data_IF_757129369544
#
_entry.id   IF_757129369544
#
_cell.length_a   1.000
_cell.length_b   1.000
_cell.length_c   1.000
_cell.angle_alpha   90.00
_cell.angle_beta   90.00
_cell.angle_gamma   90.00
#
_symmetry.space_group_name_H-M   'P 1'
#
loop_
_entity.id
_entity.type
_entity.pdbx_description
1 polymer ?
#
# COMPACT_ATOMS: atom_id res chain seq x y z
N UNK A 1 11.50 -0.80 -6.38
CA UNK A 1 11.70 0.31 -6.06
C UNK A 1 13.33 0.62 -5.29
N UNK A 2 14.19 1.70 -6.01
CA UNK A 2 15.05 2.28 -5.29
C UNK A 2 15.25 3.57 -4.70
N UNK A 3 15.41 3.38 -3.09
CA UNK A 3 15.02 4.59 -2.54
C UNK A 3 16.52 4.33 -1.51
N UNK A 4 17.25 6.24 -1.46
CA UNK A 4 18.41 6.16 -0.53
C UNK A 4 19.21 4.76 -0.61
N UNK A 5 19.43 4.74 -2.04
CA UNK A 5 20.56 3.78 -2.35
C UNK A 5 19.91 2.05 -2.07
N UNK A 6 18.74 1.96 -1.54
CA UNK A 6 18.45 0.21 -1.33
C UNK A 6 17.53 0.09 -2.17
N UNK A 7 16.95 -1.10 -2.18
CA UNK A 7 16.21 -1.26 -3.20
C UNK A 7 15.32 -2.20 -2.53
N UNK A 8 13.74 -1.67 -2.42
CA UNK A 8 12.63 -2.54 -2.00
C UNK A 8 11.67 -3.17 -3.08
N UNK A 9 11.09 -3.91 -2.56
CA UNK A 9 10.29 -4.77 -3.11
C UNK A 9 8.90 -5.13 -2.81
N UNK A 10 7.83 -4.83 -3.71
CA UNK A 10 6.52 -4.97 -3.13
C UNK A 10 5.34 -4.58 -3.65
N UNK A 11 4.17 -5.43 -3.49
CA UNK A 11 3.10 -5.23 -4.72
C UNK A 11 2.77 -3.99 -5.37
N UNK A 12 3.04 -4.43 -6.59
CA UNK A 12 2.39 -3.07 -7.38
C UNK A 12 1.32 -2.82 -7.52
N UNK A 13 -0.06 -4.00 -7.06
CA UNK A 13 -1.21 -3.31 -6.93
C UNK A 13 -1.42 -2.49 -5.59
N UNK A 14 -2.57 -1.23 -6.04
CA UNK A 14 -3.12 -0.63 -4.90
C UNK A 14 -4.05 -1.60 -3.73
N UNK A 15 -3.37 -1.74 -2.66
CA UNK A 15 -4.25 -2.54 -1.83
C UNK A 15 -5.78 -1.92 -1.62
N UNK A 16 -6.10 -0.84 -1.82
CA UNK A 16 -7.17 -0.25 -1.50
C UNK A 16 -8.71 -0.95 -2.68
N UNK A 17 -8.11 -0.81 -4.30
CA UNK A 17 -8.80 -1.49 -5.62
C UNK A 17 -8.11 -3.17 -6.05
N UNK A 18 -7.04 -3.05 -5.63
CA UNK A 18 -6.21 -4.13 -6.53
C UNK A 18 -6.50 -4.44 -7.41
N UNK A 19 -6.32 -2.49 -8.57
CA UNK A 19 -6.27 -2.58 -9.90
C UNK A 19 -5.39 -1.82 -10.57
N UNK A 20 -5.33 -0.58 -9.29
CA UNK A 20 -4.22 0.66 -9.92
C UNK A 20 -3.17 -0.33 -9.52
N UNK A 21 -2.14 0.10 -10.69
CA UNK A 21 -0.50 -0.10 -10.35
C UNK A 21 0.06 1.30 -10.22
N UNK A 22 0.63 1.27 -8.76
CA UNK A 22 1.32 2.04 -8.40
C UNK A 22 2.93 2.08 -9.34
N UNK A 23 3.25 1.04 -10.16
CA UNK A 23 4.38 1.71 -10.60
C UNK A 23 4.61 2.60 -11.45
N UNK A 24 3.61 3.29 -11.59
CA UNK A 24 2.92 4.74 -12.56
C UNK A 24 2.87 5.44 -11.28
N UNK A 25 2.93 5.31 -10.12
CA UNK A 25 2.62 6.41 -8.95
C UNK A 25 3.81 7.42 -8.68
N UNK A 26 3.54 8.24 -7.75
CA UNK A 26 4.32 9.64 -7.73
C UNK A 26 5.29 9.40 -6.13
N UNK A 27 6.47 8.69 -6.35
CA UNK A 27 7.43 8.63 -5.17
C UNK A 27 7.83 10.47 -4.81
N UNK A 28 7.69 11.10 -3.51
CA UNK A 28 7.89 12.05 -2.87
C UNK A 28 8.62 11.38 -1.27
N UNK A 29 9.35 12.02 -1.02
CA UNK A 29 10.38 11.36 0.06
C UNK A 29 10.34 9.91 0.39
N UNK A 30 9.91 9.45 1.08
CA UNK A 30 9.83 7.90 1.54
C UNK A 30 8.76 7.53 1.59
N UNK A 31 7.70 8.36 0.66
CA UNK A 31 5.78 7.85 0.41
C UNK A 31 6.08 7.54 -0.97
N UNK A 32 5.04 6.28 -0.95
CA UNK A 32 4.66 6.30 -2.98
C UNK A 32 3.28 6.57 -2.94
N UNK A 33 2.95 7.41 -3.82
CA UNK A 33 1.35 7.86 -3.77
C UNK A 33 0.68 7.25 -4.56
N UNK A 34 -0.50 6.67 -4.25
CA UNK A 34 -1.71 5.88 -5.49
C UNK A 34 -1.78 7.11 -6.48
N UNK A 35 -1.65 6.85 -7.72
CA UNK A 35 -2.21 7.95 -8.69
C UNK A 35 -3.67 8.31 -8.91
N UNK A 36 -4.45 7.13 -8.84
CA UNK A 36 -5.87 6.93 -9.21
C UNK A 36 -6.43 7.85 -7.20
N UNK A 37 -6.20 7.68 -6.54
CA UNK A 37 -7.13 7.39 -5.22
C UNK A 37 -5.93 8.34 -4.12
N UNK A 38 -4.98 8.42 -4.22
CA UNK A 38 -4.23 9.20 -3.10
C UNK A 38 -3.53 8.43 -2.20
N UNK A 39 -3.92 7.17 -2.32
CA UNK A 39 -3.43 6.13 -1.06
C UNK A 39 -1.87 6.69 -0.85
N UNK A 40 -1.12 6.36 0.46
CA UNK A 40 0.11 6.71 0.39
C UNK A 40 0.72 5.69 1.28
N UNK A 41 1.60 5.19 0.64
CA UNK A 41 2.76 3.88 1.46
C UNK A 41 3.90 4.21 1.78
N UNK A 42 4.53 3.69 2.52
CA UNK A 42 6.12 3.90 3.01
C UNK A 42 7.22 2.98 2.23
N UNK A 43 7.61 3.32 1.42
CA UNK A 43 8.71 2.90 1.03
C UNK A 43 9.80 1.68 1.32
N UNK A 44 10.33 2.29 2.78
CA UNK A 44 10.78 1.48 3.66
C UNK A 44 10.26 0.35 3.98
N UNK A 45 8.78 0.35 4.73
CA UNK A 45 7.88 -0.69 5.53
C UNK A 45 6.89 -0.79 4.89
N UNK A 46 6.29 -0.23 4.32
CA UNK A 46 5.02 -0.69 3.54
C UNK A 46 4.00 -0.74 3.96
N UNK A 47 3.83 0.10 5.12
CA UNK A 47 2.71 0.48 5.79
C UNK A 47 2.13 1.53 4.87
N UNK A 48 0.66 1.52 5.03
CA UNK A 48 -0.49 2.61 4.51
C UNK A 48 0.06 3.69 5.95
N UNK A 49 -0.12 5.08 5.13
CA UNK A 49 0.55 6.40 5.98
C UNK A 49 -0.90 7.64 5.40
N UNK A 50 -1.86 7.10 4.15
CA UNK A 50 -2.78 7.90 3.92
C UNK A 50 -3.71 7.06 3.55
N UNK A 51 -4.77 7.77 3.56
CA UNK A 51 -6.21 6.80 3.03
C UNK A 51 -6.54 7.17 1.61
N UNK A 52 -7.50 6.40 1.23
CA UNK A 52 -8.33 5.73 1.52
C UNK A 52 -8.09 4.22 1.77
N UNK A 53 -6.84 3.67 1.33
CA UNK A 53 -6.03 1.88 1.71
C UNK A 53 -6.05 1.68 3.39
N UNK A 54 -6.67 1.05 4.02
CA UNK A 54 -6.61 0.62 5.39
C UNK A 54 -5.55 -0.76 5.37
N UNK A 55 -5.12 -1.25 4.05
CA UNK A 55 -4.49 -2.21 3.96
C UNK A 55 -2.63 -1.85 3.47
N UNK A 56 -1.71 -2.13 3.88
CA UNK A 56 -0.79 -2.09 4.05
C UNK A 56 -0.26 -2.50 2.51
N UNK A 57 0.80 -2.49 1.68
CA UNK A 57 1.83 -3.20 0.33
C UNK A 57 1.85 -4.66 1.48
N UNK A 58 2.12 -5.93 -0.10
CA UNK A 58 2.98 -7.09 0.50
C UNK A 58 3.71 -6.64 0.04
N UNK A 59 4.63 -6.97 1.18
CA UNK A 59 6.57 -6.96 0.93
C UNK A 59 6.81 -8.36 0.44
N UNK A 60 8.18 -8.04 -0.04
CA UNK A 60 9.07 -9.33 -0.89
C UNK A 60 10.32 -8.93 -0.62
N UNK A 61 10.91 -10.31 -0.43
CA UNK A 61 12.24 -9.90 0.31
C UNK A 61 13.44 -9.46 -0.77
N UNK A 62 14.50 -9.06 -0.90
CA UNK A 62 15.11 -8.57 -2.19
C UNK A 62 16.99 -9.05 -1.83
N UNK A 63 17.75 -9.13 -2.84
CA UNK A 63 18.73 -9.42 -2.35
C UNK A 63 19.78 -9.09 -3.90
N UNK A 64 20.49 -8.12 -3.90
CA UNK A 64 21.23 -7.32 -4.79
C UNK A 64 22.73 -8.33 -4.78
N UNK A 65 22.77 -8.84 -6.14
CA UNK A 65 24.05 -9.43 -6.06
C UNK A 65 24.88 -8.33 -7.70
N UNK A 66 26.30 -8.39 -7.64
CA UNK A 66 26.54 -7.38 -8.32
C UNK A 66 26.32 -7.31 -9.86
N UNK A 67 25.82 -8.50 -10.46
CA UNK A 67 24.82 -8.31 -12.16
C UNK A 67 23.36 -8.43 -11.70
N UNK A 68 22.75 -8.67 -10.29
CA UNK A 68 21.44 -9.14 -10.75
C UNK A 68 20.44 -8.87 -9.24
N UNK A 69 19.36 -8.46 -9.49
CA UNK A 69 18.25 -8.84 -8.62
C UNK A 69 17.45 -9.69 -8.45
N UNK A 70 17.94 -9.99 -6.96
CA UNK A 70 16.48 -11.07 -6.80
C UNK A 70 15.89 -11.27 -5.54
N UNK A 71 14.41 -11.62 -5.81
CA UNK A 71 13.01 -11.07 -5.44
C UNK A 71 12.49 -12.24 -4.96
N UNK A 72 12.62 -12.52 -3.63
CA UNK A 72 11.48 -13.60 -3.04
C UNK A 72 10.35 -13.15 -2.46
N UNK A 73 9.03 -14.43 -2.77
CA UNK A 73 7.63 -14.34 -2.26
C UNK A 73 7.90 -14.72 -0.99
N UNK A 74 7.44 -14.45 -0.21
CA UNK A 74 7.03 -14.58 0.91
C UNK A 74 6.32 -16.13 1.03
N UNK A 75 6.54 -17.49 1.71
CA UNK A 75 5.93 -18.48 1.81
C UNK A 75 4.30 -18.66 2.11
N UNK A 76 4.34 -17.24 3.36
CA UNK A 76 2.82 -17.17 3.65
C UNK A 76 2.08 -15.55 3.85
N UNK A 77 1.38 -15.04 2.87
CA UNK A 77 0.59 -14.22 2.13
C UNK A 77 -0.44 -13.88 3.47
N UNK A 78 -0.18 -12.17 3.73
CA UNK A 78 -1.46 -12.21 4.60
C UNK A 78 -2.98 -11.99 3.65
N UNK A 79 -3.80 -12.72 4.40
CA UNK A 79 -5.25 -12.59 3.66
C UNK A 79 -5.58 -11.45 4.12
N UNK A 80 -6.17 -10.28 2.35
CA UNK A 80 -6.93 -9.11 2.89
C UNK A 80 -8.08 -9.48 4.03
N UNK A 81 -8.26 -8.72 4.82
CA UNK A 81 -9.53 -8.60 5.54
C UNK A 81 -10.05 -7.51 4.99
N UNK A 82 -11.39 -7.38 4.04
CA UNK A 82 -12.22 -6.49 3.86
C UNK A 82 -12.74 -6.61 5.15
N UNK A 83 -13.29 -5.57 5.81
CA UNK A 83 -14.33 -4.94 7.28
C UNK A 83 -15.49 -4.69 6.30
N UNK A 84 -16.05 -5.83 6.94
CA UNK A 84 -18.36 -5.52 6.66
C UNK A 84 -18.41 -3.86 6.78
N UNK A 85 -18.52 -3.24 6.07
CA UNK A 85 -18.78 -1.70 6.12
C UNK A 85 -20.53 -2.20 6.08
N UNK A 86 -20.97 -1.01 6.70
CA UNK A 86 -22.49 -0.69 7.02
C UNK A 86 -23.06 0.52 6.48
N UNK A 87 -24.12 0.53 5.48
CA UNK A 87 -24.30 1.15 4.93
C UNK A 87 -25.20 2.14 5.91
N UNK A 88 -24.94 3.62 5.36
CA UNK A 88 -25.60 4.87 6.30
C UNK A 88 -26.99 3.99 7.07
N UNK A 89 -27.18 4.34 7.85
CA UNK A 89 -28.65 4.23 8.31
C UNK A 89 -29.47 5.82 8.43
N UNK A 90 -30.45 6.00 7.32
CA UNK A 90 -31.24 7.41 7.52
C UNK A 90 -31.84 7.21 8.61
N UNK A 91 -32.17 6.53 8.83
CA UNK A 91 -33.29 6.47 10.26
C UNK A 91 -32.01 7.38 11.75
N UNK A 92 -31.22 7.02 11.52
CA UNK A 92 -30.02 7.36 12.39
C UNK A 92 -30.00 9.11 12.46
N UNK A 93 -29.95 9.31 13.49
CA UNK A 93 -29.95 11.08 13.00
C UNK A 93 -28.88 11.31 14.39
N UNK A 94 -28.09 10.84 14.48
CA UNK A 94 -26.54 11.05 15.52
C UNK A 94 -25.80 11.95 14.25
N UNK A 95 -25.79 13.03 14.65
CA UNK A 95 -23.93 13.30 14.10
C UNK A 95 -23.27 13.49 15.24
N UNK A 96 -21.85 12.75 14.14
CA UNK A 96 -21.08 12.24 14.82
C UNK A 96 -19.89 13.48 13.96
N UNK A 97 -19.39 14.06 14.89
CA UNK A 97 -18.19 14.88 14.84
C UNK A 97 -16.41 14.22 14.73
N UNK A 98 -16.08 14.37 13.86
CA UNK A 98 -14.75 13.70 13.48
C UNK A 98 -13.36 14.85 13.61
N UNK A 99 -12.59 15.26 14.59
CA UNK A 99 -11.70 16.18 14.81
C UNK A 99 -10.59 15.62 14.20
#
# INVERSE_FOLDING_TARGET
MRYKGKIYAFGSLCPYDLETDLSVGICFGDKLDCPKHGCQFNITNVMVEGPPSIDNLPKFGVKENEDSIEVYAPLIVSKKIIPQHHFRDYNNQRKVIIY
#
